data_IF_682331970101
#
_entry.id   IF_682331970101
#
_cell.length_a   1.000
_cell.length_b   1.000
_cell.length_c   1.000
_cell.angle_alpha   90.00
_cell.angle_beta   90.00
_cell.angle_gamma   90.00
#
_symmetry.space_group_name_H-M   'P 1'
#
loop_
_entity.id
_entity.type
_entity.pdbx_description
1 polymer ?
2 polymer ?
3 polymer ?
4 non-polymer ?
5 water ?
#
# COMPACT_ATOMS: atom_id res chain seq x y z
N UNK A 1 -12.95 9.32 -14.80
CA UNK A 1 -13.03 9.55 -13.36
C UNK A 1 -11.86 10.32 -12.77
N UNK A 2 -11.80 10.42 -11.44
CA UNK A 2 -10.74 11.11 -10.70
C UNK A 2 -9.43 10.35 -10.69
N UNK A 3 -8.29 11.09 -10.72
CA UNK A 3 -6.94 10.52 -10.67
C UNK A 3 -6.06 11.17 -9.62
N UNK A 4 -4.99 10.48 -9.24
CA UNK A 4 -4.10 11.03 -8.26
C UNK A 4 -2.68 10.78 -8.57
N UNK A 5 -1.78 11.56 -7.99
CA UNK A 5 -0.36 11.36 -8.11
C UNK A 5 0.15 11.44 -6.69
N UNK A 6 0.87 10.44 -6.21
CA UNK A 6 1.35 10.43 -4.83
C UNK A 6 2.73 9.94 -4.74
N UNK A 7 3.52 10.56 -3.85
CA UNK A 7 4.89 10.11 -3.59
C UNK A 7 4.94 9.65 -2.14
N UNK A 8 5.65 8.53 -1.87
CA UNK A 8 5.76 7.91 -0.55
C UNK A 8 7.20 7.78 -0.20
N UNK A 9 7.62 8.31 0.96
CA UNK A 9 9.03 8.23 1.36
C UNK A 9 9.12 7.62 2.72
N UNK A 10 10.07 6.71 2.92
CA UNK A 10 10.41 6.11 4.21
C UNK A 10 11.93 6.22 4.35
N UNK A 11 12.42 6.75 5.51
CA UNK A 11 13.82 6.85 5.93
C UNK A 11 13.90 6.16 7.30
N UNK A 12 14.79 5.17 7.41
CA UNK A 12 14.97 4.34 8.63
C UNK A 12 16.44 4.44 9.07
N UNK A 13 16.70 5.02 10.25
CA UNK A 13 18.04 5.13 10.80
C UNK A 13 18.59 3.75 11.14
N UNK A 14 19.87 3.51 10.80
CA UNK A 14 20.57 2.24 11.05
C UNK A 14 21.66 2.60 12.09
N UNK A 15 21.32 2.62 13.41
CA UNK A 15 22.30 3.07 14.41
C UNK A 15 23.66 2.40 14.29
N UNK A 16 24.66 3.24 13.95
CA UNK A 16 26.04 2.84 13.76
C UNK A 16 26.34 2.22 12.41
N UNK A 17 25.51 1.24 11.97
CA UNK A 17 25.66 0.50 10.71
C UNK A 17 25.32 1.32 9.43
N UNK A 18 25.87 2.53 9.35
CA UNK A 18 25.74 3.41 8.20
C UNK A 18 24.61 4.41 8.20
N UNK A 19 24.49 5.14 7.08
CA UNK A 19 23.47 6.15 6.83
C UNK A 19 22.07 5.48 6.72
N UNK A 20 20.98 6.23 6.96
CA UNK A 20 19.66 5.61 6.94
C UNK A 20 19.21 5.07 5.58
N UNK A 21 18.49 3.95 5.60
CA UNK A 21 17.86 3.36 4.43
C UNK A 21 16.70 4.26 3.96
N UNK A 22 16.81 4.80 2.75
CA UNK A 22 15.75 5.63 2.15
C UNK A 22 15.11 4.90 0.97
N UNK A 23 13.74 4.83 0.94
CA UNK A 23 12.96 4.22 -0.13
C UNK A 23 11.90 5.23 -0.55
N UNK A 24 11.88 5.64 -1.81
CA UNK A 24 10.91 6.58 -2.34
C UNK A 24 10.08 5.92 -3.42
N UNK A 25 8.77 6.08 -3.41
CA UNK A 25 7.95 5.42 -4.46
C UNK A 25 6.95 6.45 -5.00
N UNK A 26 6.77 6.50 -6.32
CA UNK A 26 5.81 7.38 -6.94
C UNK A 26 4.71 6.57 -7.56
N UNK A 27 3.46 7.02 -7.43
CA UNK A 27 2.29 6.35 -7.97
C UNK A 27 1.39 7.29 -8.73
N UNK A 28 0.79 6.79 -9.81
CA UNK A 28 -0.31 7.50 -10.49
C UNK A 28 -1.47 6.57 -10.19
N UNK A 29 -2.49 7.01 -9.41
CA UNK A 29 -3.60 6.17 -8.95
C UNK A 29 -2.99 4.99 -8.13
N UNK A 30 -3.28 3.72 -8.50
CA UNK A 30 -2.70 2.57 -7.80
C UNK A 30 -1.52 1.91 -8.51
N UNK A 31 -0.96 2.58 -9.55
CA UNK A 31 0.16 2.12 -10.38
C UNK A 31 1.44 2.86 -10.03
N UNK A 32 2.47 2.11 -9.58
CA UNK A 32 3.78 2.65 -9.27
C UNK A 32 4.47 2.99 -10.62
N UNK A 33 5.17 4.15 -10.71
CA UNK A 33 5.81 4.53 -11.97
C UNK A 33 7.27 4.88 -11.78
N UNK A 34 7.70 5.19 -10.54
CA UNK A 34 9.10 5.50 -10.25
C UNK A 34 9.51 4.92 -8.93
N UNK A 35 10.80 4.74 -8.72
CA UNK A 35 11.29 4.27 -7.43
C UNK A 35 12.69 4.83 -7.21
N UNK A 36 13.14 4.89 -5.97
CA UNK A 36 14.49 5.20 -5.59
C UNK A 36 14.76 4.40 -4.33
N UNK A 37 15.85 3.63 -4.32
CA UNK A 37 16.21 2.88 -3.13
C UNK A 37 17.66 3.13 -2.87
N UNK A 38 17.95 3.71 -1.69
CA UNK A 38 19.29 4.07 -1.23
C UNK A 38 20.23 2.86 -1.22
N UNK A 39 19.67 1.63 -1.16
CA UNK A 39 20.42 0.37 -1.15
C UNK A 39 20.54 -0.26 -2.54
N UNK A 40 19.81 0.27 -3.55
CA UNK A 40 19.85 -0.29 -4.90
C UNK A 40 21.17 0.04 -5.62
N UNK A 41 21.45 -0.69 -6.73
CA UNK A 41 22.68 -0.57 -7.51
C UNK A 41 22.83 0.73 -8.27
N UNK A 42 21.75 1.19 -8.92
CA UNK A 42 21.75 2.39 -9.76
C UNK A 42 22.06 3.71 -9.07
N UNK A 43 21.58 3.91 -7.82
CA UNK A 43 21.71 5.17 -7.09
C UNK A 43 21.01 6.30 -7.83
N UNK A 44 19.95 5.95 -8.55
CA UNK A 44 19.16 6.88 -9.35
C UNK A 44 17.70 6.59 -9.22
N UNK A 45 16.84 7.55 -9.59
CA UNK A 45 15.40 7.34 -9.66
C UNK A 45 15.21 6.46 -10.91
N UNK A 46 14.45 5.35 -10.78
CA UNK A 46 14.28 4.36 -11.82
C UNK A 46 12.85 4.29 -12.32
N UNK A 47 12.62 4.06 -13.63
CA UNK A 47 11.24 3.86 -14.11
C UNK A 47 10.64 2.54 -13.63
N UNK A 48 9.31 2.48 -13.45
CA UNK A 48 8.60 1.27 -13.00
C UNK A 48 7.33 1.07 -13.76
N UNK A 49 7.08 1.88 -14.78
CA UNK A 49 5.90 1.77 -15.63
C UNK A 49 6.35 2.03 -17.06
N UNK A 50 5.84 1.31 -18.07
CA UNK A 50 6.36 1.54 -19.43
C UNK A 50 6.16 2.94 -19.99
N UNK A 51 5.08 3.60 -19.61
CA UNK A 51 4.73 4.93 -20.12
C UNK A 51 5.56 6.05 -19.52
N UNK A 52 6.46 5.77 -18.54
CA UNK A 52 7.33 6.80 -17.95
C UNK A 52 8.68 6.67 -18.56
N UNK A 53 8.97 5.52 -19.15
CA UNK A 53 10.29 5.24 -19.71
C UNK A 53 10.66 6.20 -20.84
N UNK A 54 9.67 6.69 -21.59
CA UNK A 54 9.84 7.64 -22.72
C UNK A 54 10.41 9.03 -22.31
N UNK A 55 10.66 9.23 -20.99
CA UNK A 55 11.21 10.45 -20.41
C UNK A 55 12.69 10.51 -20.59
N UNK A 56 13.18 11.69 -20.94
CA UNK A 56 14.58 11.92 -21.28
C UNK A 56 15.58 11.92 -20.16
N UNK A 57 16.89 11.93 -20.51
CA UNK A 57 17.94 11.94 -19.47
C UNK A 57 17.90 13.14 -18.52
N UNK A 58 17.43 14.34 -18.98
CA UNK A 58 17.31 15.49 -18.10
C UNK A 58 16.22 15.24 -17.07
N UNK A 59 15.16 14.50 -17.44
CA UNK A 59 14.08 14.13 -16.54
C UNK A 59 14.63 13.26 -15.41
N UNK A 60 15.32 12.14 -15.73
CA UNK A 60 15.89 11.23 -14.72
C UNK A 60 16.99 11.84 -13.88
N UNK A 61 17.70 12.85 -14.42
CA UNK A 61 18.79 13.52 -13.70
C UNK A 61 18.21 14.41 -12.58
N UNK A 62 17.17 15.17 -12.92
CA UNK A 62 16.41 16.08 -12.10
C UNK A 62 15.74 15.28 -10.95
N UNK A 63 14.97 14.22 -11.30
CA UNK A 63 14.29 13.32 -10.37
C UNK A 63 15.26 12.72 -9.40
N UNK A 64 16.46 12.32 -9.88
CA UNK A 64 17.50 11.76 -9.03
C UNK A 64 17.99 12.80 -8.03
N UNK A 65 18.30 14.02 -8.50
CA UNK A 65 18.82 15.07 -7.64
C UNK A 65 17.83 15.42 -6.53
N UNK A 66 16.57 15.66 -6.92
CA UNK A 66 15.45 16.06 -6.10
C UNK A 66 15.00 15.01 -5.11
N UNK A 67 15.10 13.71 -5.45
CA UNK A 67 14.76 12.64 -4.54
C UNK A 67 15.89 12.47 -3.52
N UNK A 68 17.15 12.72 -3.92
CA UNK A 68 18.30 12.60 -3.02
C UNK A 68 18.31 13.70 -1.98
N UNK A 69 17.86 14.89 -2.39
CA UNK A 69 17.73 16.08 -1.55
C UNK A 69 16.69 15.80 -0.44
N UNK A 70 15.56 15.15 -0.78
CA UNK A 70 14.52 14.75 0.14
C UNK A 70 15.13 13.78 1.14
N UNK A 71 15.93 12.83 0.64
CA UNK A 71 16.63 11.86 1.46
C UNK A 71 17.56 12.52 2.48
N UNK A 72 18.22 13.62 2.10
CA UNK A 72 19.15 14.35 2.97
C UNK A 72 18.40 15.13 4.03
N UNK A 73 17.25 15.76 3.68
CA UNK A 73 16.42 16.46 4.66
C UNK A 73 15.99 15.43 5.73
N UNK A 74 15.44 14.29 5.28
CA UNK A 74 15.02 13.19 6.15
C UNK A 74 16.11 12.75 7.11
N UNK A 75 17.38 12.61 6.64
CA UNK A 75 18.57 12.24 7.43
C UNK A 75 18.80 13.22 8.58
N UNK A 76 18.68 14.54 8.29
CA UNK A 76 18.84 15.64 9.26
C UNK A 76 17.71 15.53 10.27
N UNK A 77 16.43 15.50 9.75
CA UNK A 77 15.20 15.41 10.50
C UNK A 77 15.18 14.22 11.46
N UNK A 78 15.82 13.09 11.14
CA UNK A 78 15.90 11.93 12.02
C UNK A 78 16.68 12.31 13.31
N UNK A 79 17.77 13.09 13.17
CA UNK A 79 18.55 13.61 14.29
C UNK A 79 17.81 14.72 15.03
N UNK A 80 17.16 15.62 14.30
CA UNK A 80 16.35 16.69 14.87
C UNK A 80 15.20 16.11 15.72
N UNK A 81 14.44 15.14 15.19
CA UNK A 81 13.28 14.52 15.88
C UNK A 81 13.70 13.67 17.06
N UNK A 82 14.91 13.11 17.03
CA UNK A 82 15.49 12.35 18.14
C UNK A 82 15.74 13.33 19.32
N UNK A 83 16.06 14.57 18.95
CA UNK A 83 16.29 15.68 19.87
C UNK A 83 14.99 16.13 20.49
N UNK A 84 13.97 16.40 19.66
CA UNK A 84 12.61 16.81 20.08
C UNK A 84 11.95 15.81 21.04
N UNK A 85 12.05 14.52 20.74
CA UNK A 85 11.45 13.49 21.55
C UNK A 85 12.36 12.95 22.62
N UNK A 86 13.57 13.52 22.78
CA UNK A 86 14.55 13.19 23.83
C UNK A 86 14.94 11.70 23.82
N UNK A 87 15.31 11.18 22.64
CA UNK A 87 15.67 9.76 22.50
C UNK A 87 17.14 9.53 22.33
N UNK A 88 17.63 8.33 22.70
CA UNK A 88 19.06 8.02 22.56
C UNK A 88 19.44 7.85 21.10
N UNK A 89 20.75 7.81 20.85
CA UNK A 89 21.39 7.63 19.55
C UNK A 89 21.41 6.15 19.13
N UNK A 90 21.12 5.22 20.07
CA UNK A 90 21.15 3.76 19.90
C UNK A 90 20.00 3.11 19.15
N UNK A 91 18.83 3.69 19.22
CA UNK A 91 17.65 3.09 18.60
C UNK A 91 17.48 3.47 17.15
N UNK A 92 16.77 2.60 16.42
CA UNK A 92 16.39 2.82 15.04
C UNK A 92 15.01 3.53 15.01
N UNK A 93 14.90 4.65 14.27
CA UNK A 93 13.64 5.39 14.13
C UNK A 93 13.29 5.58 12.65
N UNK A 94 11.99 5.82 12.38
CA UNK A 94 11.41 5.96 11.04
C UNK A 94 10.73 7.30 10.77
N UNK A 95 11.01 7.88 9.59
CA UNK A 95 10.26 9.03 9.10
C UNK A 95 9.46 8.60 7.86
N UNK A 96 8.15 8.88 7.79
CA UNK A 96 7.31 8.59 6.64
C UNK A 96 6.68 9.87 6.15
N UNK A 97 6.71 10.09 4.85
CA UNK A 97 6.12 11.25 4.21
C UNK A 97 5.28 10.79 3.08
N UNK A 98 4.09 11.32 3.00
CA UNK A 98 3.25 11.10 1.83
C UNK A 98 2.75 12.48 1.40
N UNK A 99 2.87 12.80 0.09
CA UNK A 99 2.35 14.03 -0.52
C UNK A 99 1.86 13.80 -1.94
N UNK A 100 0.95 14.63 -2.40
CA UNK A 100 0.44 14.53 -3.77
C UNK A 100 -0.80 15.31 -4.07
N UNK A 101 -1.41 15.05 -5.24
CA UNK A 101 -2.60 15.76 -5.66
C UNK A 101 -3.60 14.89 -6.41
N UNK A 102 -4.87 15.31 -6.36
CA UNK A 102 -5.97 14.73 -7.13
C UNK A 102 -6.48 15.73 -8.15
N UNK A 103 -6.90 15.22 -9.31
CA UNK A 103 -7.54 15.97 -10.41
C UNK A 103 -8.81 15.21 -10.79
N UNK A 104 -9.84 15.92 -11.24
CA UNK A 104 -11.11 15.35 -11.69
C UNK A 104 -11.02 14.76 -13.08
N UNK A 105 -12.15 14.25 -13.63
CA UNK A 105 -12.10 13.71 -15.01
C UNK A 105 -11.70 14.80 -16.04
N UNK A 106 -12.06 16.09 -15.80
CA UNK A 106 -11.64 17.18 -16.70
C UNK A 106 -10.21 17.59 -16.51
N UNK A 107 -9.55 17.01 -15.49
CA UNK A 107 -8.17 17.32 -15.16
C UNK A 107 -8.06 18.54 -14.27
N UNK A 108 -9.18 19.01 -13.74
CA UNK A 108 -9.20 20.15 -12.83
C UNK A 108 -8.69 19.70 -11.44
N UNK A 109 -7.83 20.50 -10.79
CA UNK A 109 -7.29 20.28 -9.43
C UNK A 109 -8.43 20.07 -8.47
N UNK A 110 -8.35 19.00 -7.64
CA UNK A 110 -9.37 18.71 -6.65
C UNK A 110 -8.89 18.95 -5.23
N UNK A 111 -7.71 18.39 -4.87
CA UNK A 111 -7.09 18.44 -3.54
C UNK A 111 -5.59 18.22 -3.64
N UNK A 112 -4.87 18.78 -2.67
CA UNK A 112 -3.44 18.60 -2.51
C UNK A 112 -3.25 18.10 -1.08
N UNK A 113 -2.17 17.42 -0.78
CA UNK A 113 -1.99 16.91 0.59
C UNK A 113 -0.59 16.63 0.91
N UNK A 114 -0.25 16.71 2.19
CA UNK A 114 1.05 16.33 2.74
C UNK A 114 0.90 15.87 4.18
N UNK A 115 1.34 14.67 4.48
CA UNK A 115 1.30 14.11 5.84
C UNK A 115 2.66 13.49 6.15
N UNK A 116 3.15 13.73 7.37
CA UNK A 116 4.40 13.21 7.89
C UNK A 116 4.12 12.44 9.16
N UNK A 117 4.96 11.41 9.40
CA UNK A 117 4.91 10.57 10.56
C UNK A 117 6.30 10.36 11.11
N UNK A 118 6.40 10.09 12.42
CA UNK A 118 7.65 9.74 13.08
C UNK A 118 7.35 8.50 13.88
N UNK A 119 8.07 7.38 13.63
CA UNK A 119 7.85 6.08 14.30
C UNK A 119 6.44 5.58 14.16
N UNK A 120 5.89 5.73 12.97
CA UNK A 120 4.54 5.27 12.63
C UNK A 120 3.37 5.98 13.27
N UNK A 121 3.55 7.19 13.79
CA UNK A 121 2.50 8.03 14.40
C UNK A 121 2.55 9.37 13.69
N UNK A 122 1.42 10.09 13.61
CA UNK A 122 1.30 11.42 13.03
C UNK A 122 2.30 12.33 13.64
N UNK A 123 2.93 13.16 12.80
CA UNK A 123 3.87 14.12 13.27
C UNK A 123 3.34 15.52 12.92
N UNK A 124 3.16 15.78 11.61
CA UNK A 124 2.64 17.04 11.10
C UNK A 124 1.96 16.74 9.74
N UNK A 125 0.91 17.49 9.44
CA UNK A 125 0.12 17.41 8.23
C UNK A 125 -0.24 18.83 7.77
N UNK A 126 -0.27 19.03 6.46
CA UNK A 126 -0.72 20.29 5.89
C UNK A 126 -2.22 20.18 5.87
N UNK A 127 -2.95 21.24 6.17
CA UNK A 127 -4.40 21.23 6.18
C UNK A 127 -4.98 21.30 4.78
N UNK A 128 -6.26 20.99 4.67
CA UNK A 128 -7.03 20.96 3.45
C UNK A 128 -6.92 22.26 2.64
N UNK A 129 -6.88 23.44 3.30
CA UNK A 129 -6.75 24.77 2.66
C UNK A 129 -5.42 24.97 1.96
N UNK A 130 -4.38 24.18 2.33
CA UNK A 130 -2.99 24.28 1.81
C UNK A 130 -2.23 25.55 2.31
N UNK A 131 -2.75 26.19 3.38
CA UNK A 131 -2.19 27.40 3.99
C UNK A 131 -1.67 27.16 5.41
N UNK A 132 -2.37 26.33 6.19
CA UNK A 132 -2.03 26.03 7.58
C UNK A 132 -1.58 24.58 7.84
N UNK A 133 -0.96 24.33 9.00
CA UNK A 133 -0.45 23.03 9.43
C UNK A 133 -1.16 22.57 10.69
N UNK A 134 -1.23 21.22 10.90
CA UNK A 134 -1.71 20.57 12.12
C UNK A 134 -0.60 19.64 12.61
N UNK A 135 0.03 20.03 13.73
CA UNK A 135 1.06 19.31 14.44
C UNK A 135 0.35 18.36 15.39
N UNK A 136 0.83 17.13 15.55
CA UNK A 136 0.15 16.10 16.37
C UNK A 136 0.44 16.21 17.86
N UNK A 137 1.46 16.95 18.23
CA UNK A 137 1.89 17.07 19.62
C UNK A 137 2.75 18.33 19.73
N UNK A 138 3.29 18.59 20.93
CA UNK A 138 4.09 19.77 21.25
C UNK A 138 5.47 19.80 20.63
N UNK A 139 6.13 18.65 20.39
CA UNK A 139 7.45 18.60 19.72
C UNK A 139 7.24 18.99 18.24
N UNK A 140 6.23 18.40 17.60
CA UNK A 140 5.86 18.68 16.20
C UNK A 140 5.51 20.15 15.96
N UNK A 141 5.04 20.86 16.99
CA UNK A 141 4.70 22.30 16.96
C UNK A 141 5.90 23.18 16.66
N UNK A 142 7.07 22.72 17.12
CA UNK A 142 8.38 23.35 16.89
C UNK A 142 8.61 23.41 15.35
N UNK A 143 8.33 22.29 14.61
CA UNK A 143 8.41 22.21 13.13
C UNK A 143 7.42 23.17 12.51
N UNK A 144 6.18 23.16 13.00
CA UNK A 144 5.12 24.07 12.55
C UNK A 144 5.52 25.55 12.65
N UNK A 145 6.11 25.96 13.79
CA UNK A 145 6.57 27.33 14.03
C UNK A 145 7.63 27.72 13.01
N UNK A 146 8.58 26.82 12.78
CA UNK A 146 9.68 26.98 11.83
C UNK A 146 9.13 27.12 10.38
N UNK A 147 8.12 26.32 10.01
CA UNK A 147 7.54 26.32 8.66
C UNK A 147 6.62 27.49 8.41
N UNK A 148 5.94 27.96 9.47
CA UNK A 148 5.06 29.10 9.39
C UNK A 148 5.89 30.37 9.14
N UNK A 149 7.07 30.43 9.80
CA UNK A 149 8.01 31.56 9.72
C UNK A 149 8.65 31.58 8.34
N UNK A 150 9.13 30.41 7.88
CA UNK A 150 9.79 30.23 6.57
C UNK A 150 8.82 30.27 5.40
N UNK A 151 7.50 30.38 5.64
CA UNK A 151 6.43 30.40 4.63
C UNK A 151 6.51 29.13 3.76
N UNK A 152 6.77 27.99 4.41
CA UNK A 152 6.91 26.69 3.77
C UNK A 152 5.62 26.25 3.09
N UNK A 153 4.46 26.58 3.67
CA UNK A 153 3.18 26.22 3.09
C UNK A 153 2.98 26.79 1.72
N UNK A 154 3.41 28.07 1.49
CA UNK A 154 3.26 28.74 0.18
C UNK A 154 4.14 28.04 -0.86
N UNK A 155 5.35 27.66 -0.43
CA UNK A 155 6.31 26.93 -1.26
C UNK A 155 5.77 25.53 -1.67
N UNK A 156 5.17 24.82 -0.70
CA UNK A 156 4.58 23.49 -0.86
C UNK A 156 3.32 23.56 -1.69
N UNK A 157 2.47 24.56 -1.44
CA UNK A 157 1.24 24.78 -2.18
C UNK A 157 1.53 24.96 -3.68
N UNK A 158 2.58 25.75 -4.02
CA UNK A 158 3.03 26.04 -5.41
C UNK A 158 3.22 24.71 -6.17
N UNK A 159 3.76 23.70 -5.47
CA UNK A 159 3.92 22.35 -6.00
C UNK A 159 2.62 21.58 -6.03
N UNK A 160 1.89 21.49 -4.90
CA UNK A 160 0.69 20.66 -4.79
C UNK A 160 -0.47 21.09 -5.64
N UNK A 161 -0.61 22.40 -5.93
CA UNK A 161 -1.75 22.78 -6.74
C UNK A 161 -1.33 23.33 -8.12
N UNK A 162 -0.02 23.27 -8.38
CA UNK A 162 0.65 23.70 -9.62
C UNK A 162 1.50 22.62 -10.27
N UNK A 163 2.80 22.51 -9.90
CA UNK A 163 3.75 21.51 -10.43
C UNK A 163 3.18 20.06 -10.46
N UNK A 164 2.58 19.60 -9.34
CA UNK A 164 2.00 18.27 -9.17
C UNK A 164 0.91 18.05 -10.24
N UNK A 165 -0.07 18.96 -10.31
CA UNK A 165 -1.19 18.93 -11.27
C UNK A 165 -0.68 18.93 -12.73
N UNK A 166 0.35 19.73 -13.06
CA UNK A 166 0.91 19.82 -14.44
C UNK A 166 1.43 18.43 -14.87
N UNK A 167 2.30 17.84 -14.07
CA UNK A 167 2.89 16.56 -14.38
C UNK A 167 1.90 15.39 -14.28
N UNK A 168 0.93 15.41 -13.33
CA UNK A 168 -0.07 14.37 -13.28
C UNK A 168 -0.83 14.35 -14.63
N UNK A 169 -1.24 15.53 -15.14
CA UNK A 169 -1.93 15.66 -16.43
C UNK A 169 -1.08 15.10 -17.55
N UNK A 170 0.23 15.32 -17.55
CA UNK A 170 1.16 14.78 -18.53
C UNK A 170 1.25 13.25 -18.46
N UNK A 171 1.41 12.68 -17.23
CA UNK A 171 1.50 11.26 -17.01
C UNK A 171 0.24 10.56 -17.45
N UNK A 172 -0.92 11.16 -17.21
CA UNK A 172 -2.22 10.59 -17.61
C UNK A 172 -2.38 10.59 -19.12
N UNK A 173 -1.72 11.53 -19.81
CA UNK A 173 -1.75 11.62 -21.27
C UNK A 173 -0.76 10.61 -21.84
N UNK A 174 0.46 10.56 -21.30
CA UNK A 174 1.49 9.61 -21.68
C UNK A 174 1.12 8.13 -21.42
N UNK A 175 0.33 7.87 -20.38
CA UNK A 175 -0.14 6.52 -20.05
C UNK A 175 -1.60 6.30 -20.32
N UNK A 176 -2.20 7.07 -21.24
CA UNK A 176 -3.62 7.02 -21.58
C UNK A 176 -4.10 5.61 -22.02
N UNK A 177 -3.17 4.79 -22.51
CA UNK A 177 -3.42 3.43 -22.98
C UNK A 177 -3.72 2.45 -21.86
N UNK A 178 -3.25 2.74 -20.61
CA UNK A 178 -3.38 1.87 -19.42
C UNK A 178 -4.04 2.53 -18.18
N UNK A 179 -3.76 3.82 -17.89
CA UNK A 179 -4.30 4.51 -16.69
C UNK A 179 -5.82 4.81 -16.71
N UNK A 180 -6.43 4.98 -17.90
CA UNK A 180 -7.87 5.23 -17.97
C UNK A 180 -8.73 3.92 -17.79
N UNK A 181 -8.09 2.72 -17.74
CA UNK A 181 -8.75 1.42 -17.50
C UNK A 181 -9.30 1.28 -16.06
N UNK A 182 -10.48 0.70 -15.95
CA UNK A 182 -11.18 0.31 -14.71
C UNK A 182 -11.65 -1.12 -14.98
N UNK A 183 -11.21 -2.11 -14.17
CA UNK A 183 -11.64 -3.49 -14.31
C UNK A 183 -12.66 -3.78 -13.19
N UNK A 184 -13.92 -4.18 -13.53
CA UNK A 184 -14.90 -4.44 -12.46
C UNK A 184 -14.65 -5.79 -11.76
N UNK A 185 -15.13 -5.98 -10.50
CA UNK A 185 -14.85 -7.26 -9.80
C UNK A 185 -15.58 -8.46 -10.39
N UNK A 186 -14.86 -9.60 -10.55
CA UNK A 186 -15.44 -10.89 -10.93
C UNK A 186 -15.88 -11.51 -9.61
N UNK A 187 -17.20 -11.55 -9.35
CA UNK A 187 -17.78 -12.07 -8.12
C UNK A 187 -18.16 -13.57 -8.17
N UNK A 188 -18.16 -14.21 -6.98
CA UNK A 188 -18.54 -15.61 -6.75
C UNK A 188 -18.59 -15.91 -5.24
N UNK A 189 -19.19 -17.04 -4.87
CA UNK A 189 -19.32 -17.46 -3.49
C UNK A 189 -18.85 -18.88 -3.35
N UNK A 190 -18.19 -19.22 -2.22
CA UNK A 190 -17.72 -20.59 -1.97
C UNK A 190 -18.31 -21.09 -0.65
N UNK A 191 -18.26 -22.41 -0.43
CA UNK A 191 -18.91 -23.02 0.74
C UNK A 191 -18.01 -24.08 1.24
N UNK A 192 -17.71 -24.00 2.54
CA UNK A 192 -16.73 -24.89 3.19
C UNK A 192 -17.26 -25.36 4.54
N UNK A 193 -17.78 -26.62 4.63
CA UNK A 193 -18.22 -27.13 5.95
C UNK A 193 -17.07 -27.10 6.95
N UNK A 194 -17.32 -26.70 8.18
CA UNK A 194 -16.27 -26.68 9.22
C UNK A 194 -16.52 -27.84 10.21
N UNK A 195 -17.69 -28.49 10.05
CA UNK A 195 -18.16 -29.64 10.81
C UNK A 195 -19.43 -30.19 10.10
N UNK A 196 -20.12 -31.12 10.77
CA UNK A 196 -21.37 -31.71 10.28
C UNK A 196 -22.52 -30.69 10.35
N UNK A 197 -22.42 -29.65 11.23
CA UNK A 197 -23.51 -28.72 11.55
C UNK A 197 -23.33 -27.26 11.08
N UNK A 198 -22.10 -26.85 10.72
CA UNK A 198 -21.83 -25.49 10.28
C UNK A 198 -20.92 -25.44 9.07
N UNK A 199 -21.00 -24.34 8.32
CA UNK A 199 -20.18 -24.09 7.14
C UNK A 199 -19.76 -22.62 6.99
N UNK A 200 -18.61 -22.36 6.38
CA UNK A 200 -18.12 -21.01 6.05
C UNK A 200 -18.64 -20.59 4.66
N UNK A 201 -19.46 -19.53 4.57
CA UNK A 201 -19.81 -18.98 3.26
C UNK A 201 -18.77 -17.87 3.01
N UNK A 202 -18.01 -17.97 1.92
CA UNK A 202 -16.99 -17.01 1.57
C UNK A 202 -17.36 -16.29 0.24
N UNK A 203 -17.48 -14.96 0.30
CA UNK A 203 -17.81 -14.11 -0.82
C UNK A 203 -16.56 -13.52 -1.40
N UNK A 204 -16.34 -13.78 -2.66
CA UNK A 204 -15.16 -13.37 -3.38
C UNK A 204 -15.39 -12.23 -4.39
N UNK A 205 -14.34 -11.41 -4.62
CA UNK A 205 -14.24 -10.31 -5.61
C UNK A 205 -12.82 -10.28 -6.11
N UNK A 206 -12.63 -10.62 -7.40
CA UNK A 206 -11.32 -10.73 -8.01
C UNK A 206 -11.17 -9.82 -9.22
N UNK A 207 -9.91 -9.58 -9.62
CA UNK A 207 -9.54 -8.78 -10.76
C UNK A 207 -10.13 -7.37 -10.88
N UNK A 208 -10.38 -6.67 -9.76
CA UNK A 208 -10.91 -5.30 -9.85
C UNK A 208 -9.75 -4.23 -9.79
N UNK A 209 -9.76 -3.19 -10.70
CA UNK A 209 -8.66 -2.20 -10.73
C UNK A 209 -8.85 -1.05 -9.73
N UNK A 210 -9.96 -0.31 -9.61
CA UNK A 210 -10.01 0.65 -8.49
C UNK A 210 -10.00 -0.19 -7.20
N UNK A 211 -8.83 -0.27 -6.50
CA UNK A 211 -8.62 -1.06 -5.27
C UNK A 211 -9.73 -0.89 -4.25
N UNK A 212 -10.40 0.26 -4.25
CA UNK A 212 -11.57 0.56 -3.38
C UNK A 212 -12.74 -0.42 -3.66
N UNK A 213 -13.31 -1.04 -2.60
CA UNK A 213 -14.41 -2.01 -2.68
C UNK A 213 -15.17 -2.15 -1.36
N UNK A 214 -16.41 -2.60 -1.42
CA UNK A 214 -17.22 -2.87 -0.22
C UNK A 214 -17.88 -4.25 -0.35
N UNK A 215 -17.53 -5.17 0.56
CA UNK A 215 -18.09 -6.52 0.63
C UNK A 215 -18.79 -6.64 1.99
N UNK A 216 -20.12 -6.76 2.01
CA UNK A 216 -20.82 -6.91 3.30
C UNK A 216 -21.69 -8.21 3.35
N UNK A 217 -21.97 -8.71 4.56
CA UNK A 217 -22.80 -9.89 4.77
C UNK A 217 -24.09 -9.48 5.52
N UNK A 218 -25.24 -9.92 5.01
CA UNK A 218 -26.52 -9.64 5.63
C UNK A 218 -27.32 -10.92 5.89
N UNK A 219 -27.80 -11.11 7.14
CA UNK A 219 -28.64 -12.25 7.49
C UNK A 219 -30.08 -11.73 7.57
N UNK A 220 -30.87 -11.99 6.50
CA UNK A 220 -32.26 -11.55 6.34
C UNK A 220 -32.37 -10.02 6.39
N UNK A 221 -31.57 -9.34 5.59
CA UNK A 221 -31.53 -7.88 5.53
C UNK A 221 -30.63 -7.23 6.56
N UNK A 222 -30.66 -7.70 7.82
CA UNK A 222 -29.86 -7.21 8.96
C UNK A 222 -28.37 -7.51 8.76
N UNK A 223 -27.49 -6.49 8.92
CA UNK A 223 -26.04 -6.62 8.75
C UNK A 223 -25.37 -7.49 9.81
N UNK A 224 -24.37 -8.30 9.39
CA UNK A 224 -23.63 -9.24 10.25
C UNK A 224 -22.17 -8.81 10.45
N UNK A 225 -21.91 -7.48 10.43
CA UNK A 225 -20.58 -6.84 10.53
C UNK A 225 -19.73 -7.27 11.76
N UNK A 226 -20.33 -8.01 12.72
CA UNK A 226 -19.72 -8.51 13.95
C UNK A 226 -19.25 -9.99 13.84
N UNK A 227 -19.83 -10.75 12.87
CA UNK A 227 -19.51 -12.17 12.65
C UNK A 227 -18.83 -12.42 11.29
N UNK A 228 -18.44 -11.33 10.63
CA UNK A 228 -17.78 -11.35 9.33
C UNK A 228 -16.24 -11.32 9.45
N UNK A 229 -15.56 -12.26 8.79
CA UNK A 229 -14.11 -12.23 8.70
C UNK A 229 -13.82 -11.54 7.37
N UNK A 230 -13.28 -10.32 7.44
CA UNK A 230 -12.92 -9.54 6.27
C UNK A 230 -11.42 -9.49 6.15
N UNK A 231 -10.89 -9.87 4.99
CA UNK A 231 -9.46 -9.78 4.76
C UNK A 231 -9.11 -8.44 4.07
N UNK A 232 -7.88 -7.95 4.30
CA UNK A 232 -7.37 -6.75 3.69
C UNK A 232 -7.30 -6.96 2.17
N UNK A 233 -7.65 -5.93 1.38
CA UNK A 233 -7.58 -5.96 -0.08
C UNK A 233 -6.17 -6.20 -0.41
N UNK A 234 -5.92 -7.07 -1.36
CA UNK A 234 -4.55 -7.48 -1.66
C UNK A 234 -4.29 -7.35 -3.14
N UNK A 235 -3.04 -7.11 -3.55
CA UNK A 235 -2.74 -7.03 -4.98
C UNK A 235 -2.64 -8.43 -5.64
N UNK A 236 -3.26 -8.61 -6.81
CA UNK A 236 -3.13 -9.84 -7.60
C UNK A 236 -1.69 -9.91 -8.16
N UNK A 237 -1.09 -8.74 -8.42
CA UNK A 237 0.27 -8.62 -8.92
C UNK A 237 0.37 -8.23 -10.38
N UNK A 238 -0.80 -8.03 -11.01
CA UNK A 238 -0.92 -7.63 -12.42
C UNK A 238 -1.71 -6.29 -12.51
N UNK A 239 -1.70 -5.54 -11.41
CA UNK A 239 -2.38 -4.26 -11.31
C UNK A 239 -3.77 -4.33 -10.76
N UNK A 240 -4.35 -5.53 -10.70
CA UNK A 240 -5.71 -5.70 -10.18
C UNK A 240 -5.65 -6.15 -8.73
N UNK A 241 -6.77 -6.04 -8.00
CA UNK A 241 -6.86 -6.37 -6.60
C UNK A 241 -7.83 -7.52 -6.34
N UNK A 242 -7.80 -8.06 -5.11
CA UNK A 242 -8.65 -9.17 -4.65
C UNK A 242 -9.07 -8.94 -3.23
N UNK A 243 -10.27 -9.41 -2.86
CA UNK A 243 -10.77 -9.35 -1.49
C UNK A 243 -11.81 -10.47 -1.27
N UNK A 244 -11.94 -10.92 -0.02
CA UNK A 244 -12.98 -11.85 0.39
C UNK A 244 -13.50 -11.52 1.77
N UNK A 245 -14.76 -11.82 1.98
CA UNK A 245 -15.52 -11.65 3.22
C UNK A 245 -16.13 -13.03 3.52
N UNK A 246 -16.14 -13.44 4.79
CA UNK A 246 -16.68 -14.76 5.17
C UNK A 246 -17.55 -14.70 6.38
N UNK A 247 -18.48 -15.62 6.48
CA UNK A 247 -19.40 -15.78 7.59
C UNK A 247 -19.56 -17.30 7.87
N UNK A 248 -19.62 -17.71 9.14
CA UNK A 248 -19.85 -19.11 9.56
C UNK A 248 -21.36 -19.21 9.79
N UNK A 249 -22.03 -20.06 9.00
CA UNK A 249 -23.49 -20.23 9.02
C UNK A 249 -23.90 -21.63 9.50
N UNK A 250 -25.08 -21.78 10.15
CA UNK A 250 -25.55 -23.14 10.50
C UNK A 250 -25.98 -23.88 9.22
N UNK A 251 -25.54 -25.12 9.05
CA UNK A 251 -25.88 -25.93 7.88
C UNK A 251 -27.40 -26.01 7.71
N UNK A 252 -27.86 -25.65 6.51
CA UNK A 252 -29.26 -25.62 6.12
C UNK A 252 -29.86 -24.23 6.11
N UNK A 253 -29.11 -23.24 6.64
CA UNK A 253 -29.56 -21.85 6.75
C UNK A 253 -28.87 -20.90 5.75
N UNK A 254 -28.04 -21.43 4.84
CA UNK A 254 -27.27 -20.71 3.81
C UNK A 254 -28.06 -19.70 2.98
N UNK A 255 -29.32 -20.02 2.68
CA UNK A 255 -30.17 -19.17 1.83
C UNK A 255 -30.59 -17.85 2.52
N UNK A 256 -30.43 -17.77 3.87
CA UNK A 256 -30.73 -16.61 4.73
C UNK A 256 -29.66 -15.51 4.64
N UNK A 257 -28.51 -15.83 4.02
CA UNK A 257 -27.34 -14.95 3.91
C UNK A 257 -27.14 -14.42 2.51
N UNK A 258 -26.87 -13.11 2.42
CA UNK A 258 -26.61 -12.39 1.17
C UNK A 258 -25.27 -11.64 1.22
N UNK A 259 -24.52 -11.66 0.14
CA UNK A 259 -23.29 -10.90 0.06
C UNK A 259 -23.50 -9.69 -0.86
N UNK A 260 -23.35 -8.46 -0.33
CA UNK A 260 -23.51 -7.24 -1.13
C UNK A 260 -22.14 -6.68 -1.57
N UNK A 261 -21.94 -6.48 -2.90
CA UNK A 261 -20.68 -6.04 -3.53
C UNK A 261 -20.78 -4.63 -4.19
N UNK A 262 -20.42 -3.58 -3.42
CA UNK A 262 -20.37 -2.19 -3.88
C UNK A 262 -18.96 -1.85 -4.39
N UNK A 263 -18.89 -1.48 -5.65
CA UNK A 263 -17.72 -1.04 -6.39
C UNK A 263 -18.21 0.04 -7.39
N UNK A 264 -17.30 0.97 -7.77
CA UNK A 264 -17.58 2.11 -8.67
C UNK A 264 -17.73 1.69 -10.13
N UNK A 265 -16.95 0.68 -10.56
CA UNK A 265 -16.98 0.14 -11.92
C UNK A 265 -18.13 -0.82 -12.17
N UNK A 266 -19.13 -0.82 -11.26
CA UNK A 266 -20.31 -1.66 -11.24
C UNK A 266 -21.60 -0.81 -11.33
N UNK A 267 -22.41 -1.03 -12.40
CA UNK A 267 -23.66 -0.28 -12.56
C UNK A 267 -24.61 -0.28 -11.37
N UNK A 268 -24.77 -1.44 -10.73
CA UNK A 268 -25.64 -1.60 -9.58
C UNK A 268 -24.95 -2.53 -8.58
N UNK A 269 -25.13 -2.30 -7.24
CA UNK A 269 -24.51 -3.19 -6.24
C UNK A 269 -24.93 -4.67 -6.33
N UNK A 270 -23.96 -5.54 -6.75
CA UNK A 270 -24.15 -6.99 -6.88
C UNK A 270 -24.57 -7.67 -5.60
N UNK A 271 -25.56 -8.56 -5.69
CA UNK A 271 -26.06 -9.38 -4.59
C UNK A 271 -25.85 -10.85 -4.94
N UNK A 272 -25.27 -11.58 -3.99
CA UNK A 272 -24.93 -12.97 -4.14
C UNK A 272 -25.60 -13.74 -3.02
N UNK A 273 -26.14 -14.92 -3.36
CA UNK A 273 -26.81 -15.80 -2.41
C UNK A 273 -26.39 -17.23 -2.69
N UNK A 274 -26.20 -18.04 -1.64
CA UNK A 274 -25.83 -19.44 -1.85
C UNK A 274 -27.04 -20.19 -2.44
N UNK A 275 -26.93 -20.54 -3.74
CA UNK A 275 -27.96 -21.20 -4.57
C UNK A 275 -28.19 -22.61 -4.07
N UNK A 276 -29.08 -22.82 -3.10
CA UNK A 276 -29.25 -24.19 -2.62
C UNK A 276 -30.14 -25.00 -3.53
N UNK A 277 -29.75 -26.28 -3.67
CA UNK A 277 -30.29 -27.41 -4.42
C UNK A 277 -31.82 -27.39 -4.73
N UNK B 1 8.06 2.64 21.83
CA UNK B 1 7.15 2.95 20.71
C UNK B 1 6.19 1.78 20.44
N UNK B 2 5.10 2.05 19.67
CA UNK B 2 4.13 1.01 19.31
C UNK B 2 4.62 0.27 18.06
N UNK B 3 4.63 -1.07 18.18
CA UNK B 3 5.00 -2.01 17.15
C UNK B 3 3.74 -2.74 16.73
N UNK B 4 3.61 -3.02 15.43
CA UNK B 4 2.44 -3.70 14.87
C UNK B 4 2.88 -4.94 14.13
N UNK B 5 2.24 -6.06 14.45
CA UNK B 5 2.57 -7.35 13.89
C UNK B 5 2.00 -7.50 12.50
N UNK B 6 2.75 -8.13 11.56
CA UNK B 6 2.22 -8.31 10.19
C UNK B 6 0.98 -9.18 10.07
N UNK B 7 0.15 -8.85 9.08
CA UNK B 7 -1.00 -9.66 8.67
C UNK B 7 -0.46 -10.36 7.45
N UNK B 8 -0.62 -11.69 7.36
CA UNK B 8 0.00 -12.43 6.26
C UNK B 8 -1.03 -13.11 5.42
N UNK B 9 -0.94 -12.95 4.09
CA UNK B 9 -1.86 -13.63 3.18
C UNK B 9 -1.04 -14.34 2.12
N UNK B 10 -1.33 -15.64 1.90
CA UNK B 10 -0.64 -16.46 0.89
C UNK B 10 -1.71 -16.83 -0.08
N UNK B 11 -1.49 -16.55 -1.36
CA UNK B 11 -2.52 -16.79 -2.35
C UNK B 11 -1.91 -16.85 -3.74
N UNK B 12 -2.72 -17.04 -4.75
CA UNK B 12 -2.20 -17.10 -6.11
C UNK B 12 -2.84 -15.99 -6.93
N UNK B 13 -2.15 -15.49 -7.95
CA UNK B 13 -2.69 -14.40 -8.80
C UNK B 13 -4.00 -14.83 -9.44
N UNK B 14 -3.99 -15.98 -10.15
CA UNK B 14 -5.19 -16.50 -10.81
C UNK B 14 -5.70 -17.75 -10.04
N UNK B 15 -7.02 -18.10 -10.11
CA UNK B 15 -7.50 -19.31 -9.39
C UNK B 15 -6.72 -20.58 -9.77
N UNK B 16 -6.29 -21.36 -8.75
CA UNK B 16 -5.42 -22.55 -8.86
C UNK B 16 -5.94 -23.64 -9.81
N UNK B 17 -5.05 -24.08 -10.70
CA UNK B 17 -5.34 -25.10 -11.71
C UNK B 17 -4.12 -25.96 -11.81
N UNK B 18 -4.29 -27.23 -11.42
CA UNK B 18 -3.20 -28.21 -11.44
C UNK B 18 -2.61 -28.34 -12.84
N UNK B 19 -1.29 -28.08 -12.94
CA UNK B 19 -0.53 -28.11 -14.17
C UNK B 19 -0.38 -26.78 -14.87
N UNK B 20 -1.30 -25.83 -14.56
CA UNK B 20 -1.32 -24.50 -15.15
C UNK B 20 -0.47 -23.48 -14.37
N UNK B 21 0.59 -22.93 -15.03
CA UNK B 21 1.48 -21.91 -14.47
C UNK B 21 0.69 -20.71 -13.93
N UNK B 22 1.18 -20.13 -12.82
CA UNK B 22 0.51 -19.07 -12.07
C UNK B 22 1.55 -18.28 -11.29
N UNK B 23 1.06 -17.49 -10.33
CA UNK B 23 1.88 -16.70 -9.45
C UNK B 23 1.48 -16.93 -8.01
N UNK B 24 2.46 -17.25 -7.17
CA UNK B 24 2.29 -17.46 -5.74
C UNK B 24 2.61 -16.13 -5.06
N UNK B 25 1.65 -15.61 -4.32
CA UNK B 25 1.76 -14.34 -3.61
C UNK B 25 1.78 -14.48 -2.09
N UNK B 26 2.63 -13.69 -1.47
CA UNK B 26 2.66 -13.50 -0.03
C UNK B 26 2.58 -12.01 0.26
N UNK B 27 1.41 -11.57 0.68
CA UNK B 27 1.16 -10.18 0.99
C UNK B 27 1.21 -9.99 2.50
N UNK B 28 2.15 -9.18 2.94
CA UNK B 28 2.39 -8.87 4.33
C UNK B 28 2.00 -7.38 4.53
N UNK B 29 1.12 -7.09 5.49
CA UNK B 29 0.66 -5.72 5.70
C UNK B 29 0.42 -5.40 7.16
N UNK B 30 0.21 -4.11 7.44
CA UNK B 30 -0.11 -3.58 8.75
C UNK B 30 0.98 -3.75 9.77
N UNK B 31 2.23 -3.76 9.33
CA UNK B 31 3.32 -3.95 10.27
C UNK B 31 4.14 -2.70 10.52
N UNK B 32 4.77 -2.64 11.68
CA UNK B 32 5.65 -1.54 12.06
C UNK B 32 6.58 -2.04 13.18
N UNK B 33 7.91 -1.82 13.09
CA UNK B 33 8.66 -1.13 12.02
C UNK B 33 8.80 -1.91 10.72
N UNK B 34 9.40 -1.30 9.71
CA UNK B 34 9.57 -1.82 8.36
C UNK B 34 10.49 -3.04 8.20
N UNK B 35 11.44 -3.24 9.13
CA UNK B 35 12.34 -4.39 9.03
C UNK B 35 11.53 -5.68 9.09
N UNK B 36 11.61 -6.50 8.04
CA UNK B 36 10.86 -7.75 7.96
C UNK B 36 11.63 -8.76 7.07
N UNK B 37 11.47 -10.06 7.33
CA UNK B 37 12.08 -11.08 6.50
C UNK B 37 10.96 -11.97 6.02
N UNK B 38 10.90 -12.16 4.70
CA UNK B 38 9.83 -12.95 4.09
C UNK B 38 10.45 -13.95 3.12
N UNK B 39 10.11 -15.24 3.30
CA UNK B 39 10.54 -16.31 2.40
C UNK B 39 9.36 -17.05 1.87
N UNK B 40 9.40 -17.42 0.59
CA UNK B 40 8.37 -18.27 0.00
C UNK B 40 8.95 -19.70 0.04
N UNK B 41 8.20 -20.68 0.54
CA UNK B 41 8.66 -22.05 0.70
C UNK B 41 7.90 -23.05 -0.18
N UNK B 42 8.62 -24.04 -0.72
CA UNK B 42 8.08 -25.17 -1.51
C UNK B 42 8.53 -26.40 -0.72
N UNK B 43 7.58 -27.17 -0.18
CA UNK B 43 7.82 -28.39 0.63
C UNK B 43 8.85 -28.16 1.74
N UNK B 44 8.75 -27.02 2.42
CA UNK B 44 9.61 -26.62 3.53
C UNK B 44 10.93 -26.01 3.15
N UNK B 45 11.20 -25.83 1.83
CA UNK B 45 12.46 -25.26 1.35
C UNK B 45 12.30 -23.88 0.71
N UNK B 46 13.18 -22.94 1.08
CA UNK B 46 13.18 -21.55 0.60
C UNK B 46 13.38 -21.45 -0.93
N UNK B 47 12.36 -20.89 -1.64
CA UNK B 47 12.41 -20.62 -3.08
C UNK B 47 13.42 -19.48 -3.29
N UNK B 48 14.51 -19.77 -4.02
CA UNK B 48 15.67 -18.93 -4.29
C UNK B 48 15.39 -17.61 -5.06
N UNK B 49 14.56 -17.63 -6.12
CA UNK B 49 14.35 -16.40 -6.90
C UNK B 49 12.94 -15.82 -6.76
N UNK B 50 12.71 -15.16 -5.61
CA UNK B 50 11.45 -14.51 -5.24
C UNK B 50 11.67 -12.99 -5.29
N UNK B 51 10.75 -12.28 -5.94
CA UNK B 51 10.80 -10.83 -6.05
C UNK B 51 9.83 -10.15 -5.05
N UNK B 52 10.09 -8.89 -4.73
CA UNK B 52 9.19 -8.14 -3.89
C UNK B 52 8.94 -6.74 -4.40
N UNK B 53 7.81 -6.14 -3.98
CA UNK B 53 7.46 -4.77 -4.32
C UNK B 53 8.30 -3.80 -3.48
N UNK B 54 8.30 -2.53 -3.86
CA UNK B 54 9.03 -1.51 -3.11
C UNK B 54 8.21 -1.13 -1.88
N UNK B 55 8.88 -0.98 -0.74
CA UNK B 55 8.25 -0.63 0.53
C UNK B 55 7.36 0.61 0.45
N UNK B 56 6.12 0.39 0.83
CA UNK B 56 5.12 1.42 0.86
C UNK B 56 4.35 1.27 2.14
N UNK B 57 3.35 2.15 2.34
CA UNK B 57 2.59 2.16 3.59
C UNK B 57 1.18 2.69 3.39
N UNK B 58 0.32 2.37 4.36
CA UNK B 58 -1.11 2.68 4.34
C UNK B 58 -1.40 3.99 5.07
N UNK B 59 -2.67 4.41 5.02
CA UNK B 59 -3.17 5.63 5.67
C UNK B 59 -2.85 5.65 7.17
N UNK B 60 -2.92 4.47 7.83
CA UNK B 60 -2.59 4.37 9.24
C UNK B 60 -1.07 4.31 9.51
N UNK B 61 -0.22 4.54 8.45
CA UNK B 61 1.26 4.52 8.48
C UNK B 61 1.88 3.11 8.55
N UNK B 62 1.05 2.06 8.63
CA UNK B 62 1.60 0.71 8.72
C UNK B 62 2.06 0.28 7.32
N UNK B 63 3.12 -0.53 7.29
CA UNK B 63 3.77 -0.97 6.06
C UNK B 63 3.17 -2.16 5.38
N UNK B 64 3.47 -2.28 4.09
CA UNK B 64 3.02 -3.43 3.29
C UNK B 64 3.99 -3.79 2.20
N UNK B 65 4.04 -5.08 1.89
CA UNK B 65 4.93 -5.61 0.87
C UNK B 65 4.29 -6.80 0.24
N UNK B 66 4.58 -6.97 -1.06
CA UNK B 66 4.17 -8.14 -1.85
C UNK B 66 5.40 -8.90 -2.32
N UNK B 67 5.51 -10.18 -1.90
CA UNK B 67 6.55 -11.12 -2.30
C UNK B 67 5.89 -12.08 -3.27
N UNK B 68 6.54 -12.33 -4.41
CA UNK B 68 5.95 -13.12 -5.48
C UNK B 68 6.96 -13.94 -6.29
N UNK B 69 6.47 -15.04 -6.85
CA UNK B 69 7.23 -15.93 -7.70
C UNK B 69 6.28 -16.71 -8.56
N UNK B 70 6.76 -17.00 -9.79
CA UNK B 70 6.08 -17.80 -10.81
C UNK B 70 6.13 -19.24 -10.29
N UNK B 71 5.00 -19.96 -10.35
CA UNK B 71 4.92 -21.34 -9.87
C UNK B 71 3.83 -22.13 -10.61
N UNK B 72 3.98 -23.46 -10.68
CA UNK B 72 2.98 -24.32 -11.30
C UNK B 72 2.39 -25.17 -10.16
N UNK B 73 1.13 -24.92 -9.72
CA UNK B 73 0.60 -25.69 -8.59
C UNK B 73 0.30 -27.17 -8.87
N UNK B 74 1.09 -28.06 -8.25
CA UNK B 74 0.87 -29.50 -8.34
C UNK B 74 0.06 -29.93 -7.11
N UNK B 75 -0.53 -31.12 -7.16
CA UNK B 75 -1.34 -31.69 -6.08
C UNK B 75 -0.52 -32.02 -4.84
N UNK B 76 0.69 -32.59 -5.04
CA UNK B 76 1.57 -33.01 -3.95
C UNK B 76 2.50 -31.91 -3.45
N UNK B 77 2.63 -30.80 -4.22
CA UNK B 77 3.48 -29.68 -3.81
C UNK B 77 2.80 -28.79 -2.77
N UNK B 78 3.50 -28.58 -1.66
CA UNK B 78 3.09 -27.76 -0.51
C UNK B 78 3.79 -26.43 -0.60
N UNK B 79 3.04 -25.32 -0.62
CA UNK B 79 3.63 -23.99 -0.67
C UNK B 79 3.32 -23.21 0.61
N UNK B 80 4.27 -22.40 1.10
CA UNK B 80 4.07 -21.60 2.31
C UNK B 80 4.82 -20.28 2.30
N UNK B 81 4.41 -19.35 3.15
CA UNK B 81 5.13 -18.09 3.36
C UNK B 81 5.64 -18.09 4.79
N UNK B 82 6.92 -17.81 4.99
CA UNK B 82 7.54 -17.77 6.31
C UNK B 82 7.97 -16.33 6.60
N UNK B 83 7.43 -15.72 7.70
CA UNK B 83 7.67 -14.30 8.04
C UNK B 83 8.38 -14.09 9.40
N UNK B 84 9.43 -13.28 9.42
CA UNK B 84 10.03 -12.92 10.69
C UNK B 84 9.99 -11.40 10.90
N UNK B 85 9.46 -11.01 12.07
CA UNK B 85 9.34 -9.61 12.48
C UNK B 85 9.65 -9.51 13.97
N UNK B 86 10.13 -8.34 14.43
CA UNK B 86 10.43 -8.06 15.84
C UNK B 86 9.21 -8.38 16.76
N UNK B 87 7.97 -8.29 16.24
CA UNK B 87 6.77 -8.59 17.03
C UNK B 87 6.47 -10.09 17.23
N UNK B 88 7.20 -10.97 16.50
CA UNK B 88 6.97 -12.41 16.52
C UNK B 88 7.95 -13.15 17.42
N UNK B 89 7.44 -14.13 18.21
CA UNK B 89 8.29 -14.92 19.13
C UNK B 89 9.14 -15.92 18.33
N UNK B 90 8.60 -16.40 17.21
CA UNK B 90 9.26 -17.30 16.27
C UNK B 90 8.75 -16.98 14.86
N UNK B 91 9.56 -17.20 13.79
CA UNK B 91 9.05 -16.95 12.42
C UNK B 91 7.71 -17.62 12.23
N UNK B 92 6.77 -16.92 11.62
CA UNK B 92 5.43 -17.47 11.41
C UNK B 92 5.37 -18.11 10.03
N UNK B 93 4.75 -19.28 9.93
CA UNK B 93 4.59 -19.95 8.63
C UNK B 93 3.11 -20.03 8.34
N UNK B 94 2.72 -19.55 7.15
CA UNK B 94 1.36 -19.62 6.68
C UNK B 94 1.42 -20.46 5.41
N UNK B 95 0.72 -21.57 5.41
CA UNK B 95 0.66 -22.48 4.28
C UNK B 95 -0.33 -21.92 3.27
N UNK B 96 -0.09 -22.21 2.00
CA UNK B 96 -0.97 -21.84 0.90
C UNK B 96 -2.19 -22.78 0.87
N UNK B 97 -3.37 -22.20 0.86
CA UNK B 97 -4.65 -22.90 0.85
C UNK B 97 -5.51 -22.30 -0.29
N UNK B 98 -5.74 -23.09 -1.35
CA UNK B 98 -6.54 -22.72 -2.55
C UNK B 98 -7.89 -22.00 -2.25
N UNK B 99 -8.56 -22.42 -1.16
CA UNK B 99 -9.87 -21.96 -0.67
C UNK B 99 -9.92 -20.50 -0.15
N UNK B 100 -8.76 -19.91 0.18
CA UNK B 100 -8.64 -18.54 0.68
C UNK B 100 -7.30 -17.90 0.31
N UNK C 1 6.39 14.28 -10.98
CA UNK C 1 7.70 14.81 -10.62
C UNK C 1 7.75 15.07 -9.10
N UNK C 2 8.89 14.76 -8.40
CA UNK C 2 9.03 15.02 -6.96
C UNK C 2 9.26 16.53 -6.76
N UNK C 3 9.02 17.01 -5.55
CA UNK C 3 9.26 18.39 -5.14
C UNK C 3 10.71 18.79 -5.34
N UNK C 4 11.00 19.98 -5.90
CA UNK C 4 12.41 20.38 -6.04
C UNK C 4 13.02 20.88 -4.72
N UNK C 5 12.20 21.51 -3.86
CA UNK C 5 12.67 22.07 -2.59
C UNK C 5 12.06 21.32 -1.43
N UNK C 6 12.66 21.43 -0.24
CA UNK C 6 12.17 20.77 0.96
C UNK C 6 12.74 21.45 2.20
N UNK C 7 11.88 22.01 3.06
CA UNK C 7 12.30 22.68 4.29
C UNK C 7 12.49 21.62 5.34
N UNK C 8 13.56 21.75 6.14
CA UNK C 8 13.91 20.81 7.20
C UNK C 8 12.99 20.96 8.42
N UNK C 9 12.90 19.91 9.22
CA UNK C 9 12.06 19.86 10.41
C UNK C 9 12.70 20.54 11.65
#
# INVERSE_FOLDING_TARGET
>A
GSHSMRYFFTSVSRPGRGEPRFIAVGYVDDTQFVRFDSDAASQRMEPRAPWIEQEGPEYWDQETRNVKAQSQTDRVDLGTLRGYYNQSEAGSHTIQIMYGCDVGSDGRFLRGYRQDAYDGKDYIALNEDLRSWTAADMAAQITKRKWEAAHEAEQLRAYLDGTCVEWLRRYLENGKETLQRTDPPKTHMTHHPISDHEATLRCWALGFYPAEITLTWQRDGEDQTQDTELVETRPAGDGTFQKWAAVVVPSGEEQRYTCHVQHEGLPKPLTLRWELS
>B
MIQRTPKIQVYSRHPAENGKSNFLNCYVSGFHPSDIEVDLLKNGERIEKVEHSDLSFSKDWSFYLLYYTEFTPTEKDEYACRVNHVTLSQPKIVKWDRDM
>C
VVRPSVASK
#
